data_IF_717803465379
#
_entry.id   IF_717803465379
#
_cell.length_a   1.000
_cell.length_b   1.000
_cell.length_c   1.000
_cell.angle_alpha   90.00
_cell.angle_beta   90.00
_cell.angle_gamma   90.00
#
_symmetry.space_group_name_H-M   'P 1'
#
loop_
_entity.id
_entity.type
_entity.pdbx_description
1 polymer ?
#
# COMPACT_ATOMS: atom_id res chain seq x y z
N UNK A 1 -1.22 8.76 34.91
CA UNK A 1 -0.64 7.58 33.63
C UNK A 1 0.27 6.55 34.88
N UNK A 2 -0.29 5.55 34.43
CA UNK A 2 0.88 4.48 34.92
C UNK A 2 2.28 4.23 34.15
N UNK A 3 2.90 3.47 34.87
CA UNK A 3 4.88 3.50 34.25
C UNK A 3 4.88 2.08 34.27
N UNK A 4 5.15 1.62 33.76
CA UNK A 4 5.63 0.35 33.19
C UNK A 4 7.31 0.01 32.73
N UNK A 5 7.81 -0.60 33.34
CA UNK A 5 9.79 0.20 33.05
C UNK A 5 9.88 -1.34 33.03
N UNK A 6 10.94 -2.14 32.40
CA UNK A 6 11.81 -3.23 32.12
C UNK A 6 11.74 -4.71 32.61
N UNK A 7 9.81 -4.59 32.20
CA UNK A 7 9.40 -5.63 32.96
C UNK A 7 9.45 -6.70 31.97
N UNK A 8 9.02 -8.04 32.22
CA UNK A 8 8.33 -9.29 31.26
C UNK A 8 7.44 -9.57 31.21
N UNK A 9 6.41 -9.92 30.28
CA UNK A 9 5.33 -10.63 30.64
C UNK A 9 5.15 -11.49 29.40
N UNK A 10 4.68 -12.99 29.91
CA UNK A 10 4.82 -14.16 29.10
C UNK A 10 2.89 -15.07 29.29
N UNK A 11 2.67 -14.04 29.88
CA UNK A 11 1.12 -14.68 30.43
C UNK A 11 -0.10 -14.10 29.22
N UNK A 12 -1.21 -14.54 29.52
CA UNK A 12 -2.60 -14.14 28.43
C UNK A 12 -2.91 -12.90 29.26
N UNK A 13 -3.20 -11.98 28.28
CA UNK A 13 -3.65 -10.76 28.89
C UNK A 13 -2.89 -9.94 30.02
N UNK A 14 -2.23 -10.02 29.50
CA UNK A 14 -0.76 -9.38 30.86
C UNK A 14 -1.09 -7.95 31.28
N UNK A 15 -2.10 -6.77 30.68
CA UNK A 15 -2.35 -5.64 30.72
C UNK A 15 -3.33 -5.54 30.03
N UNK A 16 -4.53 -6.46 30.02
CA UNK A 16 -5.75 -5.93 29.57
C UNK A 16 -6.91 -4.96 30.75
N UNK A 17 -7.55 -4.51 29.29
CA UNK A 17 -8.79 -3.19 29.87
C UNK A 17 -7.90 -2.14 30.35
N UNK A 18 -6.42 -2.16 30.12
CA UNK A 18 -5.85 -0.64 31.11
C UNK A 18 -5.67 0.36 30.37
N UNK A 19 -6.05 1.67 30.84
CA UNK A 19 -6.02 2.57 30.37
C UNK A 19 -5.51 3.66 30.90
N UNK A 20 -4.46 4.28 29.97
CA UNK A 20 -3.49 5.41 30.55
C UNK A 20 -2.06 4.63 31.38
N UNK A 21 -1.57 4.12 30.11
CA UNK A 21 -0.37 3.05 30.38
C UNK A 21 0.94 3.52 29.39
N UNK A 22 1.57 3.81 30.29
CA UNK A 22 3.49 4.09 29.62
C UNK A 22 3.87 2.96 29.68
N UNK A 23 4.66 1.91 28.91
CA UNK A 23 5.37 0.77 28.40
C UNK A 23 6.96 1.06 28.34
N UNK A 24 7.29 0.78 28.93
CA UNK A 24 9.56 1.57 28.38
C UNK A 24 10.32 0.10 28.80
N UNK A 25 10.52 -0.01 27.81
CA UNK A 25 11.82 -1.48 27.93
C UNK A 25 11.78 -2.52 28.10
N UNK A 26 10.25 -2.72 28.02
CA UNK A 26 9.10 -4.23 28.71
C UNK A 26 9.50 -5.51 27.34
N UNK A 27 9.41 -6.60 27.50
CA UNK A 27 9.22 -7.60 26.93
C UNK A 27 8.15 -8.77 27.05
N UNK A 28 7.35 -8.92 26.18
CA UNK A 28 6.33 -9.96 25.82
C UNK A 28 6.62 -11.24 25.35
N UNK A 29 7.21 -11.91 25.79
CA UNK A 29 8.02 -12.68 25.53
C UNK A 29 7.98 -14.10 26.65
N UNK A 30 7.79 -15.48 26.41
CA UNK A 30 8.64 -16.11 27.55
C UNK A 30 7.55 -17.77 27.05
N UNK A 31 7.60 -19.13 28.17
CA UNK A 31 7.28 -19.92 28.13
C UNK A 31 5.93 -20.20 28.22
N UNK A 32 5.18 -19.31 28.76
CA UNK A 32 3.83 -19.04 28.94
C UNK A 32 2.71 -19.10 27.73
N UNK A 33 4.05 -19.05 27.08
CA UNK A 33 3.19 -18.54 25.52
C UNK A 33 2.05 -17.76 25.13
N UNK A 34 1.27 -17.25 26.39
CA UNK A 34 0.40 -16.23 26.36
C UNK A 34 0.14 -15.26 25.16
N UNK A 35 -0.78 -14.57 24.71
CA UNK A 35 -1.74 -13.99 23.57
C UNK A 35 -2.37 -12.63 24.28
N UNK A 36 -2.47 -11.32 23.41
CA UNK A 36 -3.63 -10.42 23.46
C UNK A 36 -3.06 -9.77 25.04
N UNK A 37 -1.58 -9.44 24.96
CA UNK A 37 -1.45 -8.54 26.22
C UNK A 37 -2.26 -7.64 26.32
N UNK A 38 -2.10 -6.83 25.38
CA UNK A 38 -2.67 -5.55 25.23
C UNK A 38 -3.92 -5.22 24.32
N UNK A 39 -4.78 -6.40 24.90
CA UNK A 39 -6.11 -6.75 24.68
C UNK A 39 -7.49 -5.48 25.40
N UNK A 40 -8.23 -4.25 24.52
CA UNK A 40 -9.60 -3.60 24.87
C UNK A 40 -8.93 -2.57 25.89
N UNK A 41 -7.32 -1.81 25.54
CA UNK A 41 -6.99 -1.04 25.89
C UNK A 41 -7.08 0.68 25.55
N UNK A 42 -6.81 1.50 26.06
CA UNK A 42 -7.31 3.20 26.18
C UNK A 42 -5.95 3.43 26.69
N UNK A 43 -5.35 4.74 25.46
CA UNK A 43 -4.85 5.60 25.73
C UNK A 43 -2.92 5.05 26.28
N UNK A 44 -2.54 4.38 25.63
CA UNK A 44 -1.78 3.37 25.81
C UNK A 44 0.04 4.08 25.23
N UNK A 45 0.82 4.31 25.78
CA UNK A 45 2.27 4.60 25.09
C UNK A 45 3.19 3.43 24.88
N UNK A 46 4.24 3.07 24.13
CA UNK A 46 5.25 1.94 23.89
C UNK A 46 6.37 2.29 23.73
N UNK A 47 7.16 2.35 24.25
CA UNK A 47 8.47 2.47 23.58
C UNK A 47 9.38 1.25 24.04
N UNK A 48 10.68 0.93 22.99
CA UNK A 48 11.55 0.42 23.17
C UNK A 48 11.37 -0.65 23.58
N UNK A 49 10.48 -1.52 23.06
CA UNK A 49 9.63 -2.88 23.68
C UNK A 49 10.07 -4.04 22.62
N UNK A 50 10.03 -5.26 23.02
CA UNK A 50 10.40 -6.57 22.49
C UNK A 50 8.55 -7.02 22.47
N UNK A 51 8.00 -7.52 21.30
CA UNK A 51 6.90 -8.27 21.50
C UNK A 51 7.69 -9.44 20.39
N UNK A 52 6.90 -10.64 21.25
CA UNK A 52 7.30 -12.14 20.97
C UNK A 52 5.82 -13.19 20.77
N UNK A 53 4.77 -13.08 21.24
CA UNK A 53 3.85 -13.32 21.38
C UNK A 53 2.34 -12.83 20.37
N UNK A 54 1.50 -13.73 20.66
CA UNK A 54 0.42 -13.15 19.31
C UNK A 54 -0.84 -12.44 19.89
N UNK A 55 -0.93 -11.38 19.10
CA UNK A 55 -1.81 -11.08 19.04
C UNK A 55 -2.04 -9.67 20.04
N UNK A 56 -0.45 -8.79 20.14
CA UNK A 56 -0.26 -8.16 20.88
C UNK A 56 -1.06 -6.55 21.18
N UNK A 57 -2.01 -6.05 20.39
CA UNK A 57 -2.64 -4.92 20.04
C UNK A 57 -3.95 -5.59 19.73
N UNK A 58 -5.00 -5.56 20.39
CA UNK A 58 -6.22 -5.91 20.40
C UNK A 58 -7.61 -4.97 20.50
N UNK A 59 -8.33 -4.57 20.07
CA UNK A 59 -9.48 -3.30 20.34
C UNK A 59 -8.74 -2.51 21.13
N UNK A 60 -7.67 -1.86 20.89
CA UNK A 60 -7.03 -0.34 21.64
C UNK A 60 -7.25 0.66 20.35
N UNK A 61 -8.02 2.09 21.75
CA UNK A 61 -7.92 2.99 21.38
C UNK A 61 -6.89 4.03 21.95
N UNK A 62 -6.46 4.35 20.57
CA UNK A 62 -5.48 5.76 21.14
C UNK A 62 -4.05 4.98 22.06
N UNK A 63 -3.30 4.54 20.55
CA UNK A 63 -2.03 3.81 20.59
C UNK A 63 -0.70 4.63 19.92
N UNK A 64 0.42 4.67 20.40
CA UNK A 64 1.48 5.31 20.38
C UNK A 64 2.81 4.05 20.36
N UNK A 65 3.40 3.57 19.30
CA UNK A 65 4.54 2.50 19.13
C UNK A 65 6.04 3.72 19.36
N UNK A 66 6.63 3.52 19.52
CA UNK A 66 8.12 3.72 19.03
C UNK A 66 9.38 2.75 19.74
N UNK A 67 10.20 2.70 18.23
CA UNK A 67 11.29 1.85 18.53
C UNK A 67 11.39 0.62 19.12
N UNK A 68 10.43 0.03 18.77
CA UNK A 68 9.75 -1.06 19.36
C UNK A 68 9.60 -2.88 18.07
N UNK A 69 9.91 -3.85 18.03
CA UNK A 69 9.96 -5.26 17.51
C UNK A 69 9.11 -5.91 17.94
N UNK A 70 7.85 -6.30 16.83
CA UNK A 70 7.27 -7.31 16.77
C UNK A 70 7.75 -8.51 15.54
N UNK A 71 8.14 -9.63 16.45
CA UNK A 71 8.54 -10.74 15.42
C UNK A 71 7.46 -11.14 14.53
N UNK A 72 8.08 -12.45 13.62
CA UNK A 72 7.51 -13.55 13.06
C UNK A 72 6.28 -14.06 13.75
N UNK A 73 6.70 -13.86 15.13
CA UNK A 73 5.76 -15.05 15.78
C UNK A 73 3.95 -14.16 16.43
N UNK A 74 4.35 -12.41 16.22
CA UNK A 74 3.48 -11.72 16.28
C UNK A 74 2.01 -11.87 15.22
N UNK A 75 1.54 -12.71 14.84
CA UNK A 75 0.77 -13.62 14.13
C UNK A 75 -0.58 -12.63 13.29
N UNK A 76 -0.97 -11.79 14.33
CA UNK A 76 -2.07 -10.38 13.74
C UNK A 76 -1.87 -9.55 14.90
N UNK A 77 -0.92 -8.73 14.82
CA UNK A 77 -0.16 -7.60 15.54
C UNK A 77 -1.38 -6.72 16.14
N UNK A 78 -1.84 -6.01 15.29
CA UNK A 78 -2.82 -5.19 15.36
C UNK A 78 -4.20 -5.50 14.83
N UNK A 79 -5.21 -5.35 15.56
CA UNK A 79 -6.62 -5.71 15.63
C UNK A 79 -7.84 -4.80 15.75
N UNK A 80 -8.89 -4.61 14.96
CA UNK A 80 -9.97 -3.46 15.31
C UNK A 80 -9.42 -2.22 16.73
N UNK A 81 -7.99 -1.78 15.87
CA UNK A 81 -7.36 -0.65 16.91
C UNK A 81 -7.69 0.65 16.12
N UNK A 82 -7.44 1.61 16.75
CA UNK A 82 -8.15 2.98 16.31
C UNK A 82 -7.05 4.08 16.93
N UNK A 83 -6.82 5.34 15.89
CA UNK A 83 -6.16 6.02 16.49
C UNK A 83 -4.44 5.81 17.07
N UNK A 84 -4.08 5.02 16.30
CA UNK A 84 -2.81 4.67 16.60
C UNK A 84 -1.22 5.28 15.49
N UNK A 85 -0.25 5.33 16.20
CA UNK A 85 0.80 6.33 15.50
C UNK A 85 1.79 5.07 15.60
N UNK A 86 2.83 4.92 14.86
CA UNK A 86 3.95 3.45 15.26
C UNK A 86 4.69 4.37 14.58
N UNK A 87 6.09 4.85 15.15
CA UNK A 87 7.38 5.26 14.61
C UNK A 87 8.68 4.31 14.65
N UNK A 88 9.70 3.92 14.04
CA UNK A 88 10.40 2.89 14.40
C UNK A 88 9.90 1.58 14.69
N UNK A 89 8.97 1.04 14.12
CA UNK A 89 8.54 -0.08 14.26
C UNK A 89 9.00 -1.52 13.52
N UNK A 90 9.44 -2.38 14.12
CA UNK A 90 9.42 -3.38 12.86
C UNK A 90 8.11 -4.50 12.89
N UNK A 91 7.61 -4.68 11.76
CA UNK A 91 6.35 -5.69 11.51
C UNK A 91 6.78 -6.53 11.01
N UNK A 92 6.97 -7.65 11.47
CA UNK A 92 7.30 -8.95 11.08
C UNK A 92 7.02 -10.29 11.69
N UNK A 93 5.30 -9.89 11.93
CA UNK A 93 4.44 -10.99 11.87
C UNK A 93 3.96 -11.17 10.63
N UNK A 94 3.06 -12.13 10.76
CA UNK A 94 2.34 -12.90 9.34
C UNK A 94 1.40 -11.98 8.84
N UNK A 95 0.38 -11.11 9.88
CA UNK A 95 -0.56 -10.17 9.55
C UNK A 95 -0.46 -8.98 10.43
N UNK A 96 -0.99 -7.92 10.16
CA UNK A 96 -1.02 -6.88 11.05
C UNK A 96 -1.92 -5.72 10.16
N UNK A 97 -2.82 -5.13 11.21
CA UNK A 97 -3.80 -3.99 10.77
C UNK A 97 -4.93 -4.89 10.30
N UNK A 98 -5.62 -5.47 10.93
CA UNK A 98 -6.28 -6.07 10.47
C UNK A 98 -8.26 -4.96 10.91
N UNK A 99 -8.81 -4.46 9.86
CA UNK A 99 -10.13 -4.04 10.36
C UNK A 99 -9.72 -2.37 11.27
N UNK A 100 -8.46 -2.00 11.01
CA UNK A 100 -8.17 -0.89 11.60
C UNK A 100 -8.34 0.90 10.74
N UNK A 101 -8.51 1.71 12.30
CA UNK A 101 -8.88 2.84 11.18
C UNK A 101 -7.92 3.85 11.99
N UNK A 102 -7.55 5.39 11.50
CA UNK A 102 -7.14 6.44 11.78
C UNK A 102 -5.54 5.78 11.98
N UNK A 103 -4.61 5.34 11.51
CA UNK A 103 -3.20 5.24 11.54
C UNK A 103 -2.42 5.75 10.77
N UNK A 104 -1.33 6.04 11.58
CA UNK A 104 0.04 6.72 11.19
C UNK A 104 1.18 5.89 11.30
N UNK A 105 1.99 5.75 10.00
CA UNK A 105 3.13 5.11 10.44
C UNK A 105 4.33 5.62 9.85
N UNK A 106 5.44 5.88 10.54
CA UNK A 106 6.59 6.15 9.89
C UNK A 106 7.86 5.53 10.60
N UNK A 107 8.69 5.83 9.36
CA UNK A 107 10.27 5.33 9.70
C UNK A 107 10.29 4.23 9.66
N UNK A 108 9.03 3.33 9.31
CA UNK A 108 9.25 1.81 9.86
C UNK A 108 9.66 0.90 8.49
N UNK A 109 9.47 -0.50 9.24
CA UNK A 109 10.14 -1.56 8.37
C UNK A 109 8.64 -2.99 8.11
N UNK A 110 8.86 -3.38 7.39
CA UNK A 110 7.42 -3.98 7.29
C UNK A 110 7.64 -5.27 6.98
N UNK A 111 7.72 -6.98 6.82
CA UNK A 111 7.81 -8.07 6.71
C UNK A 111 6.77 -8.59 6.85
N UNK A 112 5.63 -8.57 6.07
CA UNK A 112 4.65 -9.17 6.30
C UNK A 112 3.75 -10.26 4.87
N UNK A 113 2.99 -11.21 5.00
CA UNK A 113 2.47 -12.11 3.75
C UNK A 113 1.27 -11.00 3.89
N UNK A 114 0.48 -10.79 5.14
CA UNK A 114 -0.53 -10.11 4.69
C UNK A 114 -0.50 -8.63 5.55
N UNK A 115 -1.10 -7.52 5.00
CA UNK A 115 -0.58 -6.41 5.63
C UNK A 115 -2.05 -5.16 5.42
N UNK A 116 -2.88 -4.50 6.67
CA UNK A 116 -3.26 -3.49 6.16
C UNK A 116 -5.24 -3.96 5.59
N UNK A 117 -5.63 -5.10 5.60
CA UNK A 117 -6.30 -5.07 5.14
C UNK A 117 -8.05 -4.66 5.75
N UNK A 118 -9.19 -4.34 5.10
CA UNK A 118 -9.91 -3.46 5.37
C UNK A 118 -9.61 -2.03 6.44
N UNK A 119 -8.69 -1.68 6.28
CA UNK A 119 -7.97 -0.63 7.26
C UNK A 119 -8.64 0.70 6.43
N UNK A 120 -9.31 1.76 7.80
CA UNK A 120 -10.40 3.17 7.10
C UNK A 120 -9.29 4.20 7.24
N UNK A 121 -9.04 4.72 6.73
CA UNK A 121 -7.63 5.52 7.19
C UNK A 121 -6.58 5.21 7.21
N UNK A 122 -5.11 5.64 6.98
CA UNK A 122 -3.81 5.38 7.01
C UNK A 122 -2.75 6.04 6.29
N UNK A 123 -1.98 6.59 7.15
CA UNK A 123 -1.09 7.77 6.33
C UNK A 123 0.43 6.87 6.76
N UNK A 124 0.89 6.59 5.57
CA UNK A 124 2.37 6.09 5.92
C UNK A 124 3.88 6.56 5.34
N UNK A 125 4.77 6.92 5.62
CA UNK A 125 5.68 7.55 5.76
C UNK A 125 7.31 6.93 5.42
N UNK A 126 8.03 7.27 5.10
CA UNK A 126 9.51 6.82 4.84
C UNK A 126 9.47 5.10 4.85
N UNK A 127 8.90 4.38 4.82
CA UNK A 127 8.85 3.16 5.27
C UNK A 127 9.08 1.91 4.39
N UNK A 128 9.69 1.20 4.51
CA UNK A 128 9.77 0.04 3.47
C UNK A 128 9.08 -1.12 3.89
N UNK A 129 8.23 -2.16 2.93
CA UNK A 129 7.14 -3.00 2.86
C UNK A 129 7.63 -4.69 2.11
N UNK A 130 7.54 -5.24 2.48
CA UNK A 130 7.75 -6.50 1.81
C UNK A 130 6.08 -7.74 2.09
N UNK A 131 5.72 -7.90 1.24
CA UNK A 131 4.15 -8.63 1.33
C UNK A 131 3.61 -9.10 0.33
N UNK A 132 2.82 -10.47 0.17
CA UNK A 132 1.91 -11.02 -0.26
C UNK A 132 0.69 -10.29 -0.83
N UNK A 133 0.01 -9.82 0.19
CA UNK A 133 -1.40 -8.83 0.20
C UNK A 133 -0.90 -7.74 0.80
N UNK A 134 -1.23 -6.89 0.38
CA UNK A 134 -0.68 -5.53 1.00
C UNK A 134 -1.98 -4.72 0.58
N UNK A 135 -2.62 -4.00 1.92
CA UNK A 135 -3.90 -3.23 1.84
C UNK A 135 -5.38 -3.69 1.55
N UNK A 136 -5.37 -4.71 1.26
CA UNK A 136 -6.38 -4.99 0.48
C UNK A 136 -8.06 -4.64 1.16
N UNK A 137 -8.50 -4.21 0.56
CA UNK A 137 -10.32 -3.58 0.80
C UNK A 137 -10.21 -1.96 1.69
N UNK A 138 -8.98 -1.45 1.58
CA UNK A 138 -8.92 -0.47 2.97
C UNK A 138 -8.61 0.76 2.14
N UNK A 139 -9.02 1.87 2.69
CA UNK A 139 -9.50 3.46 2.10
C UNK A 139 -8.79 4.46 2.19
N UNK A 140 -8.64 5.91 1.89
CA UNK A 140 -8.11 6.61 2.88
C UNK A 140 -6.60 6.77 2.68
N UNK A 141 -5.79 5.89 1.92
CA UNK A 141 -4.74 5.63 2.12
C UNK A 141 -3.57 6.99 1.83
N UNK A 142 -2.75 7.15 2.47
CA UNK A 142 -1.74 8.51 2.20
C UNK A 142 -0.57 8.16 2.58
N UNK A 143 0.43 7.92 1.09
CA UNK A 143 1.78 7.64 1.47
C UNK A 143 2.93 8.40 1.06
N UNK A 144 3.54 8.32 1.42
CA UNK A 144 4.60 8.67 1.18
C UNK A 144 5.97 8.51 0.80
N UNK A 145 7.07 8.72 0.00
CA UNK A 145 8.12 7.58 -0.03
C UNK A 145 8.04 6.46 0.58
N UNK A 146 7.38 5.46 0.46
CA UNK A 146 7.27 4.19 0.57
C UNK A 146 7.86 3.22 -0.56
N UNK A 147 8.52 2.43 -0.31
CA UNK A 147 9.19 1.26 -1.19
C UNK A 147 8.62 0.06 -0.59
N UNK A 148 8.10 -0.93 -1.60
CA UNK A 148 6.82 -2.58 -1.28
C UNK A 148 7.75 -2.81 -2.66
N UNK A 149 8.04 -4.54 -2.07
CA UNK A 149 8.41 -5.58 -2.73
C UNK A 149 6.96 -6.29 -2.66
N UNK A 150 5.90 -6.29 -3.55
CA UNK A 150 4.71 -7.17 -3.27
C UNK A 150 4.70 -8.07 -4.20
N UNK A 151 2.92 -8.38 -4.07
CA UNK A 151 2.60 -9.53 -5.27
C UNK A 151 1.07 -9.31 -5.35
N UNK A 152 0.02 -8.77 -4.81
CA UNK A 152 -1.02 -8.59 -5.01
C UNK A 152 -1.35 -7.29 -4.01
N UNK A 153 -0.85 -6.30 -4.32
CA UNK A 153 -0.68 -4.89 -3.62
C UNK A 153 -2.03 -4.18 -4.12
N UNK A 154 -2.76 -3.20 -3.09
CA UNK A 154 -3.79 -2.40 -3.14
C UNK A 154 -4.82 -2.81 -3.88
N UNK A 155 -5.70 -3.62 -3.87
CA UNK A 155 -6.69 -4.81 -4.46
C UNK A 155 -7.74 -4.39 -3.74
N UNK A 156 -8.78 -3.51 -4.56
CA UNK A 156 -10.10 -3.46 -4.04
C UNK A 156 -9.81 -1.90 -3.06
N UNK A 157 -9.07 -0.89 -3.48
CA UNK A 157 -9.18 0.47 -2.12
C UNK A 157 -9.59 1.40 -3.05
N UNK A 158 -10.07 2.35 -2.00
CA UNK A 158 -10.80 3.58 -2.67
C UNK A 158 -10.00 5.11 -1.79
N UNK A 159 -10.31 6.01 -2.67
CA UNK A 159 -9.86 7.53 -2.09
C UNK A 159 -8.72 7.64 -1.33
N UNK A 160 -7.54 6.93 -2.62
CA UNK A 160 -6.11 7.28 -2.02
C UNK A 160 -5.03 7.69 -2.51
N UNK A 161 -4.06 8.01 -2.07
CA UNK A 161 -3.36 8.93 -2.67
C UNK A 161 -1.76 8.20 -2.62
N UNK A 162 -1.04 8.68 -3.51
CA UNK A 162 0.41 7.48 -3.20
C UNK A 162 1.43 9.09 -4.19
N UNK A 163 2.74 8.94 -2.97
CA UNK A 163 3.40 10.22 -3.79
C UNK A 163 4.82 9.92 -3.44
N UNK A 164 6.17 10.15 -4.19
CA UNK A 164 7.25 9.74 -4.31
C UNK A 164 7.69 8.36 -3.48
N UNK A 165 7.06 7.04 -4.37
CA UNK A 165 6.86 5.60 -3.73
C UNK A 165 7.75 4.94 -4.93
N UNK A 166 8.11 3.49 -4.52
CA UNK A 166 8.58 2.42 -5.30
C UNK A 166 8.06 1.54 -5.21
N UNK A 167 6.98 0.84 -5.87
CA UNK A 167 6.67 0.02 -5.64
C UNK A 167 7.25 -1.38 -7.36
N UNK A 168 7.68 -2.32 -6.02
CA UNK A 168 8.11 -3.55 -7.42
C UNK A 168 7.38 -4.61 -6.56
N UNK A 169 6.28 -4.95 -7.85
CA UNK A 169 4.71 -5.91 -7.05
C UNK A 169 5.04 -6.36 -8.57
N UNK A 170 3.68 -7.66 -8.47
CA UNK A 170 3.37 -8.54 -9.39
C UNK A 170 2.01 -8.00 -9.59
N UNK A 171 1.48 -7.98 -9.29
CA UNK A 171 -0.17 -6.91 -9.58
C UNK A 171 -0.62 -5.85 -8.29
N UNK A 172 -0.57 -4.99 -8.79
CA UNK A 172 -0.99 -3.65 -8.20
C UNK A 172 -2.48 -3.07 -8.66
N UNK A 173 -2.97 -2.62 -7.81
CA UNK A 173 -4.43 -1.54 -7.34
C UNK A 173 -5.52 -1.92 -8.68
N UNK A 174 -5.48 -3.03 -8.42
CA UNK A 174 -6.69 -4.24 -9.19
C UNK A 174 -7.97 -3.58 -8.54
N UNK A 175 -9.15 -3.39 -9.56
CA UNK A 175 -10.28 -2.42 -8.88
C UNK A 175 -10.28 -1.92 -7.81
N UNK A 176 -8.94 -0.66 -8.10
CA UNK A 176 -8.71 0.94 -7.53
C UNK A 176 -9.93 1.31 -7.67
N UNK A 177 -10.67 2.45 -6.97
CA UNK A 177 -11.40 3.43 -6.89
C UNK A 177 -11.45 4.87 -6.69
N UNK A 178 -11.04 6.03 -7.26
CA UNK A 178 -10.69 7.27 -7.16
C UNK A 178 -9.35 7.08 -6.63
N UNK A 179 -8.01 6.85 -6.71
CA UNK A 179 -6.63 6.88 -6.50
C UNK A 179 -5.69 7.65 -7.40
N UNK A 180 -4.37 8.81 -6.89
CA UNK A 180 -3.65 9.56 -7.32
C UNK A 180 -2.63 8.77 -6.83
N UNK A 181 -1.97 8.32 -8.25
CA UNK A 181 -0.16 8.33 -7.88
C UNK A 181 0.48 9.38 -8.65
N UNK A 182 1.88 9.46 -7.41
CA UNK A 182 2.41 11.09 -8.12
C UNK A 182 3.88 10.68 -7.98
N UNK A 183 4.44 10.76 -8.64
CA UNK A 183 6.10 10.91 -8.59
C UNK A 183 6.61 9.53 -8.54
N UNK A 184 5.92 8.61 -8.53
CA UNK A 184 6.11 7.09 -8.31
C UNK A 184 7.09 6.31 -9.64
N UNK A 185 7.40 5.43 -9.06
CA UNK A 185 7.70 4.41 -9.98
C UNK A 185 7.23 2.62 -9.47
N UNK A 186 6.21 2.36 -10.51
CA UNK A 186 5.46 1.24 -10.64
C UNK A 186 6.22 -0.23 -11.11
N UNK A 187 6.50 -0.79 -10.53
CA UNK A 187 6.75 -2.22 -11.62
C UNK A 187 6.26 -2.54 -11.17
N UNK A 188 5.57 -3.76 -12.22
CA UNK A 188 4.77 -4.98 -11.90
C UNK A 188 3.52 -5.38 -13.36
N UNK A 189 3.29 -6.63 -13.44
CA UNK A 189 2.11 -7.19 -14.13
C UNK A 189 0.97 -6.60 -13.94
N UNK A 190 0.63 -6.74 -15.11
CA UNK A 190 -1.40 -6.24 -14.72
C UNK A 190 -1.68 -5.49 -13.63
N UNK A 191 -1.21 -4.46 -13.83
CA UNK A 191 -1.26 -2.84 -12.89
C UNK A 191 -2.55 -2.20 -13.67
N UNK A 192 -3.32 -1.68 -12.46
CA UNK A 192 -4.43 -1.23 -12.14
C UNK A 192 -5.84 -1.67 -12.67
N UNK A 193 -5.81 -3.37 -13.28
CA UNK A 193 -6.86 -3.72 -13.87
C UNK A 193 -8.19 -3.41 -13.07
N UNK A 194 -9.49 -3.02 -13.99
CA UNK A 194 -10.21 -2.78 -13.89
C UNK A 194 -10.54 -1.68 -12.92
N UNK A 195 -10.01 -0.80 -12.89
CA UNK A 195 -10.04 0.39 -12.36
C UNK A 195 -11.23 1.52 -12.96
N UNK A 196 -11.15 2.43 -11.36
CA UNK A 196 -11.99 3.68 -11.65
C UNK A 196 -11.47 4.94 -11.47
N UNK A 197 -11.57 5.93 -12.43
CA UNK A 197 -11.38 7.00 -11.93
C UNK A 197 -9.58 7.09 -10.85
N UNK A 198 -8.82 6.57 -11.56
CA UNK A 198 -6.93 6.12 -11.69
C UNK A 198 -6.19 7.43 -12.05
N UNK A 199 -5.94 8.12 -11.43
CA UNK A 199 -4.91 9.10 -11.92
C UNK A 199 -3.60 8.37 -11.91
N UNK A 200 -2.47 8.78 -12.73
CA UNK A 200 -0.89 8.51 -12.48
C UNK A 200 -0.33 9.53 -13.04
N UNK A 201 0.52 10.83 -12.43
CA UNK A 201 0.94 12.08 -12.32
C UNK A 201 2.95 11.85 -12.34
N UNK A 202 3.03 12.30 -13.82
CA UNK A 202 4.98 11.97 -13.41
C UNK A 202 5.09 10.68 -12.98
N UNK A 203 4.52 9.99 -13.23
CA UNK A 203 5.37 8.43 -12.72
C UNK A 203 5.81 7.63 -13.97
N UNK A 204 6.79 6.72 -13.68
CA UNK A 204 7.47 5.51 -14.36
C UNK A 204 6.68 3.87 -14.03
N UNK A 205 6.21 3.40 -15.21
CA UNK A 205 5.84 2.44 -15.40
C UNK A 205 6.53 1.23 -16.19
N UNK A 206 6.56 0.09 -15.86
CA UNK A 206 6.92 -0.86 -16.95
C UNK A 206 6.19 -2.53 -16.09
N UNK A 207 6.39 -2.93 -17.03
CA UNK A 207 5.84 -4.77 -16.57
C UNK A 207 4.61 -4.85 -18.28
N UNK A 208 4.42 -6.11 -17.75
CA UNK A 208 3.45 -6.49 -19.21
C UNK A 208 1.98 -6.26 -18.53
N UNK A 209 1.49 -6.16 -19.79
CA UNK A 209 -0.36 -5.98 -19.49
C UNK A 209 -0.86 -4.57 -18.47
N UNK A 210 0.04 -3.63 -18.39
CA UNK A 210 -0.83 -2.56 -16.90
C UNK A 210 -1.99 -2.00 -18.48
N UNK A 211 -2.63 -1.30 -17.21
CA UNK A 211 -3.77 -0.26 -17.79
C UNK A 211 -4.86 -0.97 -18.06
N UNK A 212 -5.30 -2.61 -18.12
CA UNK A 212 -6.71 -2.37 -18.83
C UNK A 212 -7.48 -2.66 -17.96
N UNK A 213 -8.59 -2.47 -19.15
CA UNK A 213 -10.07 -2.66 -18.71
C UNK A 213 -10.59 -1.57 -17.84
N UNK A 214 -9.66 -0.48 -17.86
CA UNK A 214 -9.48 0.81 -16.86
C UNK A 214 -11.13 1.40 -17.35
N UNK A 215 -11.65 2.52 -16.72
CA UNK A 215 -12.59 3.88 -16.66
C UNK A 215 -12.24 4.58 -15.93
N UNK A 216 -12.35 5.74 -16.90
CA UNK A 216 -11.80 7.12 -16.93
C UNK A 216 -10.25 7.24 -16.24
N UNK A 217 -9.39 6.49 -16.59
CA UNK A 217 -8.38 6.33 -16.36
C UNK A 217 -7.21 8.00 -17.62
N UNK A 218 -6.41 8.42 -15.95
CA UNK A 218 -5.62 9.22 -16.45
C UNK A 218 -4.24 8.70 -16.33
N UNK A 219 -2.92 9.44 -17.33
CA UNK A 219 -1.78 9.24 -17.27
C UNK A 219 -1.38 10.51 -17.95
N UNK A 220 -0.62 11.34 -16.72
CA UNK A 220 0.08 12.79 -16.80
C UNK A 220 1.71 12.78 -17.13
N UNK A 221 2.20 13.23 -18.02
CA UNK A 221 3.62 12.98 -18.41
C UNK A 221 3.94 11.41 -17.55
N UNK A 222 3.59 10.43 -18.20
CA UNK A 222 3.98 8.93 -17.35
C UNK A 222 5.39 8.68 -18.47
N UNK A 223 6.37 7.73 -18.08
CA UNK A 223 6.97 7.11 -18.94
C UNK A 223 6.68 5.66 -18.73
N UNK A 224 6.55 5.37 -19.85
CA UNK A 224 5.79 3.34 -19.65
C UNK A 224 7.21 2.76 -20.68
N UNK A 225 8.20 2.25 -19.50
CA UNK A 225 9.35 1.33 -19.99
C UNK A 225 8.69 0.09 -20.13
N UNK A 226 9.23 -1.13 -21.38
CA UNK A 226 8.95 -2.57 -21.17
C UNK A 226 8.07 -2.69 -20.98
N UNK A 227 6.81 -1.71 -21.38
CA UNK A 227 5.54 -1.99 -21.34
C UNK A 227 5.33 -2.84 -22.39
N UNK A 228 4.14 -3.62 -22.26
CA UNK A 228 3.89 -4.47 -23.45
C UNK A 228 2.05 -5.03 -23.09
N UNK A 229 1.45 -4.80 -24.76
CA UNK A 229 -0.18 -5.25 -23.88
C UNK A 229 -0.94 -4.76 -23.49
N UNK A 230 -0.71 -3.00 -23.67
CA UNK A 230 -0.85 -1.81 -22.66
C UNK A 230 -2.57 -1.83 -22.89
N UNK A 231 -3.18 -1.08 -22.33
CA UNK A 231 -4.74 -0.38 -22.21
C UNK A 231 -5.97 -1.23 -22.76
N UNK A 232 -5.93 -2.77 -22.75
CA UNK A 232 -6.71 -3.16 -23.83
C UNK A 232 -8.25 -3.10 -22.77
N UNK A 233 -9.48 -2.77 -23.83
CA UNK A 233 -10.40 -2.62 -23.23
C UNK A 233 -10.46 -1.53 -22.15
N UNK A 234 -9.40 -0.55 -22.33
CA UNK A 234 -9.73 0.67 -21.24
C UNK A 234 -10.00 2.34 -21.98
N UNK A 235 -11.30 2.92 -20.96
CA UNK A 235 -10.87 4.42 -21.63
C UNK A 235 -10.13 5.39 -20.76
N UNK A 236 -9.41 5.87 -21.36
CA UNK A 236 -7.95 6.61 -21.39
C UNK A 236 -7.83 7.50 -21.56
N UNK A 237 -6.96 8.79 -20.85
CA UNK A 237 -6.80 9.94 -21.38
C UNK A 237 -5.05 9.65 -21.01
N UNK A 238 -4.15 9.54 -22.00
CA UNK A 238 -2.51 9.39 -21.35
C UNK A 238 -1.92 10.28 -21.71
N UNK A 239 -0.83 10.91 -21.80
CA UNK A 239 -0.02 11.46 -22.16
C UNK A 239 1.59 10.80 -21.41
N UNK A 240 2.01 9.94 -22.19
CA UNK A 240 3.03 8.62 -22.22
C UNK A 240 4.04 9.51 -22.97
N UNK A 241 5.83 9.78 -22.75
CA UNK A 241 6.79 10.21 -22.80
C UNK A 241 7.49 9.46 -23.51
N UNK A 242 7.88 8.21 -23.36
CA UNK A 242 8.72 7.39 -24.10
C UNK A 242 7.84 6.24 -24.81
N UNK A 243 8.57 5.55 -25.74
CA UNK A 243 8.25 4.52 -26.48
C UNK A 243 7.87 3.00 -25.89
N UNK A 244 6.97 2.81 -26.11
CA UNK A 244 5.74 1.43 -25.75
C UNK A 244 6.22 0.16 -26.68
N UNK A 245 6.23 -0.45 -26.23
CA UNK A 245 6.09 -1.98 -27.02
C UNK A 245 4.83 -2.22 -27.84
N UNK A 246 4.01 -2.29 -26.81
CA UNK A 246 2.84 -2.65 -27.60
C UNK A 246 1.66 -1.82 -26.92
N UNK A 247 0.44 -1.86 -27.62
CA UNK A 247 -1.01 -1.31 -27.21
C UNK A 247 -2.20 -1.72 -27.87
N UNK A 248 -3.14 -2.47 -26.72
CA UNK A 248 -3.57 -3.47 -27.52
C UNK A 248 -5.09 -3.27 -26.97
N UNK A 249 -6.21 -2.72 -28.08
CA UNK A 249 -7.66 -2.51 -27.75
C UNK A 249 -7.97 -1.46 -27.02
N UNK A 250 -7.40 -0.15 -27.13
CA UNK A 250 -7.95 0.86 -26.40
C UNK A 250 -9.19 1.14 -26.63
N UNK A 251 -10.49 1.20 -25.58
CA UNK A 251 -11.64 1.09 -25.49
C UNK A 251 -12.33 2.77 -26.46
N UNK A 252 -11.74 3.63 -25.50
CA UNK A 252 -12.09 4.74 -26.34
C UNK A 252 -11.21 5.99 -25.30
N UNK A 253 -11.49 7.06 -26.04
CA UNK A 253 -10.33 8.49 -25.20
C UNK A 253 -8.82 8.52 -26.00
N UNK A 254 -7.93 9.21 -25.94
CA UNK A 254 -6.17 9.25 -26.54
C UNK A 254 -5.32 9.27 -25.61
N UNK A 255 -4.55 8.08 -26.61
CA UNK A 255 -3.20 8.11 -26.12
C UNK A 255 -1.75 8.70 -26.55
N UNK A 256 -1.49 9.54 -26.43
CA UNK A 256 -0.06 10.17 -27.15
C UNK A 256 1.29 9.46 -26.45
N UNK A 257 1.56 9.38 -27.37
CA UNK A 257 2.62 8.60 -27.60
C UNK A 257 3.97 8.78 -28.63
N UNK A 258 5.68 8.69 -28.09
CA UNK A 258 6.11 9.04 -29.35
C UNK A 258 6.69 8.29 -30.41
N UNK A 259 6.43 6.75 -29.90
CA UNK A 259 6.43 5.40 -30.56
C UNK A 259 5.82 3.89 -30.19
N UNK A 260 5.16 3.71 -31.02
CA UNK A 260 4.92 2.50 -30.36
C UNK A 260 5.26 1.02 -31.56
N UNK A 261 5.90 0.04 -30.41
CA UNK A 261 6.32 -1.09 -31.52
C UNK A 261 5.40 -1.73 -32.20
N UNK A 262 4.08 -2.34 -31.98
CA UNK A 262 2.81 -3.13 -32.10
C UNK A 262 1.83 -2.34 -31.82
N UNK A 263 0.80 -1.75 -32.64
CA UNK A 263 -0.63 -1.68 -32.36
C UNK A 263 -1.34 -3.18 -32.73
N UNK A 264 -1.85 -3.87 -31.41
CA UNK A 264 -3.29 -4.49 -32.16
C UNK A 264 -4.61 -4.20 -32.06
N UNK A 265 -5.13 -4.41 -32.53
CA UNK A 265 -6.58 -3.81 -32.85
C UNK A 265 -7.50 -5.53 -33.41
N UNK A 266 -7.86 -6.52 -32.78
CA UNK A 266 -8.36 -7.21 -33.02
C UNK A 266 -9.76 -7.61 -32.37
N UNK A 267 -10.25 -6.10 -31.42
CA UNK A 267 -11.72 -5.93 -31.27
C UNK A 267 -12.10 -4.66 -32.07
N UNK A 268 -13.65 -5.62 -32.14
CA UNK A 268 -14.28 -4.09 -32.93
C UNK A 268 -14.91 -3.23 -32.00
N UNK A 269 -14.76 -3.29 -31.33
CA UNK A 269 -14.81 -2.21 -29.67
C UNK A 269 -13.89 -1.00 -29.97
N UNK A 270 -12.37 -1.63 -30.11
CA UNK A 270 -11.46 -0.67 -29.84
C UNK A 270 -11.91 0.77 -30.91
N UNK A 271 -11.73 1.88 -30.02
CA UNK A 271 -11.98 2.87 -30.65
C UNK A 271 -11.33 4.28 -29.99
N UNK A 272 -10.51 3.75 -29.31
CA UNK A 272 -9.48 4.77 -28.59
C UNK A 272 -8.42 5.27 -29.79
N UNK A 273 -8.08 6.56 -29.80
CA UNK A 273 -7.20 7.26 -30.56
C UNK A 273 -5.67 6.68 -30.19
N UNK A 274 -4.76 6.76 -31.14
CA UNK A 274 -4.01 6.63 -30.38
C UNK A 274 -2.67 7.70 -31.62
N UNK A 275 -2.45 8.49 -31.02
CA UNK A 275 -1.73 9.63 -31.99
C UNK A 275 -0.11 9.49 -31.35
N UNK A 276 0.24 8.96 -32.90
CA UNK A 276 1.87 8.98 -32.58
C UNK A 276 3.05 9.61 -32.89
N UNK A 277 3.66 9.90 -32.25
CA UNK A 277 4.73 11.23 -33.23
C UNK A 277 5.11 12.30 -31.98
N UNK A 278 6.16 12.78 -32.59
CA UNK A 278 7.00 13.78 -31.88
C UNK A 278 5.78 14.68 -31.34
N UNK A 279 5.82 15.08 -29.66
CA UNK A 279 4.88 16.49 -29.66
C UNK A 279 5.70 17.22 -30.43
N UNK A 280 5.08 18.26 -31.55
CA UNK A 280 5.87 19.05 -32.37
C UNK A 280 5.92 20.48 -30.77
N UNK A 281 7.26 20.46 -30.51
CA UNK A 281 7.17 21.75 -29.55
C UNK A 281 7.13 23.05 -30.45
N UNK A 282 5.73 23.26 -29.94
CA UNK A 282 5.43 24.54 -30.05
C UNK A 282 6.03 25.82 -29.59
N UNK A 283 7.34 26.13 -30.72
CA UNK A 283 8.10 26.89 -30.36
C UNK A 283 7.50 28.27 -31.13
N UNK A 284 6.81 29.14 -29.41
CA UNK A 284 6.72 30.37 -30.00
C UNK A 284 6.04 31.23 -28.59
#
# INVERSE_FOLDING_TARGET
>A
MEKIVGKSFDEERALYGSNGVEIENCRFDGPADGESALKECKNVSVSDSFFNLRYPFWHVDGLKISGSEMTDKCRAALWYTRNAVMKDVKFHGIKALRECSDITIEDSDIISPEFGWSVNGITMKNTSAQSEYFMMRSNKLKFNKVSLKGKYSFQYIEDSEFEDCDFDTKDAFWHAKNVVIRNSTIKGEYLAWYCENVTFENCTISGTQPLCYCKNLKLINCKMLDADLAFEKSEVEATVTTPVISIKNPLKGHIEVPEVGEIIRDDENSKGEILVGEKTCACS
#
